data_IF_520615873775
#
_entry.id   IF_520615873775
#
_cell.length_a   1.000
_cell.length_b   1.000
_cell.length_c   1.000
_cell.angle_alpha   90.00
_cell.angle_beta   90.00
_cell.angle_gamma   90.00
#
_symmetry.space_group_name_H-M   'P 1'
#
loop_
_entity.id
_entity.type
_entity.pdbx_description
1 polymer ?
#
# COMPACT_ATOMS: atom_id res chain seq x y z
N UNK A 1 -16.07 -10.32 -8.58
CA UNK A 1 -16.40 -11.42 -8.17
C UNK A 1 -15.31 -12.12 -7.35
N UNK A 2 -15.59 -12.41 -5.93
CA UNK A 2 -14.94 -13.96 -5.82
C UNK A 2 -15.08 -14.96 -6.34
N UNK A 3 -14.11 -15.83 -6.46
CA UNK A 3 -14.47 -17.48 -7.35
C UNK A 3 -14.97 -18.12 -6.14
N UNK A 4 -15.51 -19.06 -6.37
CA UNK A 4 -16.15 -19.99 -5.33
C UNK A 4 -14.95 -20.67 -4.08
N UNK A 5 -13.90 -20.91 -4.49
CA UNK A 5 -12.69 -20.88 -3.19
C UNK A 5 -12.60 -19.80 -2.13
N UNK A 6 -12.71 -18.57 -2.86
CA UNK A 6 -12.73 -17.54 -2.10
C UNK A 6 -13.90 -16.98 -1.46
N UNK A 7 -14.83 -17.73 -2.01
CA UNK A 7 -16.14 -17.34 -1.27
C UNK A 7 -16.25 -18.51 -0.22
N UNK A 8 -15.97 -19.43 -0.11
CA UNK A 8 -16.03 -21.07 0.66
C UNK A 8 -15.05 -20.47 2.15
N UNK A 9 -13.82 -20.07 1.52
CA UNK A 9 -12.57 -19.33 2.57
C UNK A 9 -12.95 -18.29 3.37
N UNK A 10 -13.96 -17.54 2.80
CA UNK A 10 -14.10 -16.40 3.88
C UNK A 10 -15.69 -16.97 4.40
N UNK A 11 -16.07 -17.30 3.86
CA UNK A 11 -17.21 -17.88 4.92
C UNK A 11 -17.05 -19.17 5.64
N UNK A 12 -16.10 -19.70 5.53
CA UNK A 12 -15.72 -20.72 6.70
C UNK A 12 -14.46 -20.03 7.83
N UNK A 13 -14.34 -19.02 7.44
CA UNK A 13 -13.53 -18.15 8.08
C UNK A 13 -13.95 -17.72 9.61
N UNK A 14 -13.92 -18.51 10.44
CA UNK A 14 -14.42 -18.28 12.09
C UNK A 14 -13.41 -17.24 13.18
N UNK A 15 -12.42 -16.59 12.69
CA UNK A 15 -11.65 -15.58 12.98
C UNK A 15 -12.20 -14.05 12.99
N UNK A 16 -12.77 -13.17 14.16
CA UNK A 16 -12.85 -11.89 13.72
C UNK A 16 -11.72 -10.69 13.58
N UNK A 17 -12.16 -10.59 12.99
CA UNK A 17 -11.00 -9.15 12.21
C UNK A 17 -11.60 -8.11 12.08
N UNK A 18 -12.66 -7.78 12.59
CA UNK A 18 -13.67 -6.65 12.62
C UNK A 18 -12.78 -5.33 13.54
N UNK A 19 -11.60 -5.40 14.09
CA UNK A 19 -10.42 -4.46 14.68
C UNK A 19 -9.42 -4.39 13.82
N UNK A 20 -9.28 -4.73 12.92
CA UNK A 20 -8.24 -4.78 12.34
C UNK A 20 -8.59 -3.51 11.16
N UNK A 21 -7.54 -2.84 10.58
CA UNK A 21 -7.70 -1.48 9.57
C UNK A 21 -6.94 -2.14 8.48
N UNK A 22 -7.33 -2.07 6.97
CA UNK A 22 -6.22 -2.38 5.63
C UNK A 22 -6.38 -0.66 5.17
N UNK A 23 -5.28 -0.50 4.95
CA UNK A 23 -4.71 0.37 3.51
C UNK A 23 -4.43 -0.49 2.67
N UNK A 24 -5.20 0.16 0.86
CA UNK A 24 -4.69 -0.22 -0.31
C UNK A 24 -4.00 1.06 -1.12
N UNK A 25 -2.66 0.98 -1.05
CA UNK A 25 -2.46 2.14 -1.89
C UNK A 25 -2.18 1.30 -3.61
N UNK A 26 -3.30 2.42 -4.10
CA UNK A 26 -2.89 2.30 -5.92
C UNK A 26 -2.09 3.62 -6.19
N UNK A 27 -0.49 1.92 -6.95
CA UNK A 27 0.60 2.80 -7.14
C UNK A 27 0.21 2.92 -9.02
N UNK A 28 -1.02 3.11 -9.85
CA UNK A 28 -1.29 2.95 -11.60
C UNK A 28 -0.55 4.87 -11.71
N UNK A 29 -0.62 4.77 -12.81
CA UNK A 29 0.17 5.97 -13.51
C UNK A 29 -1.02 7.09 -14.16
N UNK A 30 -2.21 5.78 -13.96
CA UNK A 30 -3.69 6.41 -13.98
C UNK A 30 -4.61 7.45 -13.35
N UNK A 31 -4.53 8.65 -13.54
CA UNK A 31 -5.18 9.00 -12.87
C UNK A 31 -7.21 9.14 -12.88
N UNK A 32 -7.43 9.21 -11.41
CA UNK A 32 -8.65 9.31 -11.22
C UNK A 32 -9.83 10.22 -12.65
N UNK A 33 -10.97 9.12 -12.97
CA UNK A 33 -11.77 8.67 -12.47
C UNK A 33 -11.07 7.19 -13.98
N UNK A 34 -9.84 7.25 -14.56
CA UNK A 34 -9.68 6.20 -15.34
C UNK A 34 -9.39 4.99 -14.84
N UNK A 35 -9.87 3.42 -16.09
CA UNK A 35 -9.47 2.35 -15.11
C UNK A 35 -8.03 2.41 -15.37
N UNK A 36 -7.59 1.38 -14.01
CA UNK A 36 -6.64 0.59 -14.00
C UNK A 36 -6.53 -0.70 -13.87
N UNK A 37 -5.92 -1.38 -14.22
CA UNK A 37 -5.82 -2.97 -14.21
C UNK A 37 -5.24 -3.26 -13.02
N UNK A 38 -4.36 -2.40 -12.10
CA UNK A 38 -4.14 -2.26 -10.92
C UNK A 38 -5.30 -2.31 -10.12
N UNK A 39 -6.35 -1.66 -10.22
CA UNK A 39 -7.76 -1.71 -9.61
C UNK A 39 -8.34 -2.70 -9.56
N UNK A 40 -8.98 -2.96 -10.39
CA UNK A 40 -8.96 -4.67 -10.44
C UNK A 40 -8.83 -5.97 -10.05
N UNK A 41 -7.60 -5.71 -9.57
CA UNK A 41 -6.90 -7.02 -8.60
C UNK A 41 -6.56 -6.25 -7.06
N UNK A 42 -6.51 -5.59 -7.06
CA UNK A 42 -6.67 -5.10 -5.89
C UNK A 42 -8.17 -4.75 -5.45
N UNK A 43 -9.13 -4.60 -5.89
CA UNK A 43 -10.64 -4.86 -5.43
C UNK A 43 -11.02 -6.40 -5.22
N UNK A 44 -10.26 -7.43 -5.57
CA UNK A 44 -10.20 -8.73 -4.96
C UNK A 44 -9.77 -9.11 -3.91
N UNK A 45 -8.79 -8.08 -3.46
CA UNK A 45 -7.95 -8.22 -2.16
C UNK A 45 -8.96 -7.22 -1.20
N UNK A 46 -9.69 -6.59 -1.79
CA UNK A 46 -10.34 -5.60 -0.54
C UNK A 46 -11.89 -6.35 -0.55
N UNK A 47 -12.58 -7.05 -1.27
CA UNK A 47 -13.51 -8.06 -1.11
C UNK A 47 -13.00 -8.99 -0.20
N UNK A 48 -12.14 -9.61 -0.34
CA UNK A 48 -11.62 -10.55 0.52
C UNK A 48 -11.62 -10.13 2.09
N UNK A 49 -10.91 -9.01 2.34
CA UNK A 49 -10.77 -8.12 3.65
C UNK A 49 -11.83 -8.09 4.17
N UNK A 50 -13.01 -7.10 3.29
CA UNK A 50 -14.11 -6.77 3.55
C UNK A 50 -15.29 -7.84 4.11
N UNK A 51 -14.88 -9.37 3.31
CA UNK A 51 -15.98 -10.32 3.25
C UNK A 51 -15.23 -10.77 4.65
N UNK A 52 -14.25 -10.36 5.20
CA UNK A 52 -13.47 -10.96 6.35
C UNK A 52 -13.62 -10.01 7.74
N UNK A 53 -14.69 -8.90 7.75
CA UNK A 53 -14.98 -8.19 8.58
C UNK A 53 -13.74 -6.64 8.75
N UNK A 54 -12.63 -7.11 8.14
CA UNK A 54 -11.27 -6.21 7.96
C UNK A 54 -12.03 -4.53 7.41
N UNK A 55 -11.74 -3.43 7.85
CA UNK A 55 -11.81 -2.02 7.65
C UNK A 55 -11.36 -1.33 6.52
N UNK A 56 -11.49 -0.91 5.61
CA UNK A 56 -10.81 -1.00 4.64
C UNK A 56 -11.00 0.87 3.77
N UNK A 57 -10.20 1.19 3.25
CA UNK A 57 -9.69 2.21 2.62
C UNK A 57 -8.91 2.29 1.52
N UNK A 58 -8.89 2.82 0.30
CA UNK A 58 -8.29 2.74 -0.66
C UNK A 58 -7.38 3.90 -1.17
N UNK A 59 -6.30 4.00 -1.78
CA UNK A 59 -5.73 5.48 -2.14
C UNK A 59 -5.06 5.13 -3.09
N UNK A 60 -5.26 5.95 -3.95
CA UNK A 60 -5.09 6.35 -5.69
C UNK A 60 -3.95 6.93 -5.56
N UNK A 61 -2.48 6.87 -5.31
CA UNK A 61 -1.32 7.84 -4.90
C UNK A 61 -1.57 8.48 -6.32
N UNK A 62 -1.73 8.81 -7.45
CA UNK A 62 -0.88 9.30 -8.25
C UNK A 62 -2.30 10.70 -8.18
N UNK A 63 -3.39 10.58 -7.79
CA UNK A 63 -4.21 11.50 -7.35
C UNK A 63 -3.68 13.11 -6.78
N UNK A 64 -2.60 12.14 -5.93
CA UNK A 64 -2.15 13.59 -4.75
C UNK A 64 -1.06 13.63 -5.66
N UNK A 65 -0.18 15.22 -5.24
CA UNK A 65 0.96 15.39 -5.15
C UNK A 65 1.28 15.19 -3.93
N UNK A 66 2.47 14.12 -4.15
CA UNK A 66 3.84 13.78 -3.62
C UNK A 66 5.23 14.30 -4.16
N UNK A 67 5.85 14.98 -3.22
CA UNK A 67 6.92 15.95 -3.84
C UNK A 67 7.79 14.32 -3.19
N UNK A 68 9.14 14.48 -4.10
CA UNK A 68 10.34 13.14 -4.15
C UNK A 68 10.91 13.91 -2.74
N UNK A 69 11.55 12.75 -2.28
CA UNK A 69 12.44 13.36 -1.17
C UNK A 69 11.95 12.34 0.27
N UNK A 70 12.93 11.96 1.57
CA UNK A 70 12.43 11.16 2.18
C UNK A 70 12.31 11.84 3.68
N UNK A 71 11.77 13.25 3.75
CA UNK A 71 11.27 13.50 4.99
C UNK A 71 9.59 13.92 5.44
N UNK A 72 8.87 13.42 6.21
CA UNK A 72 7.57 13.68 6.64
C UNK A 72 7.03 14.37 6.22
N UNK A 73 7.74 15.87 5.51
CA UNK A 73 6.83 17.26 4.94
C UNK A 73 7.91 17.75 4.13
N UNK A 74 8.10 17.54 2.83
CA UNK A 74 9.16 18.19 1.53
C UNK A 74 8.49 19.41 1.88
N UNK A 75 7.54 20.48 1.95
CA UNK A 75 7.09 21.52 2.10
C UNK A 75 7.81 22.48 2.98
N UNK A 76 8.63 22.17 4.20
CA UNK A 76 9.42 21.96 5.12
C UNK A 76 11.11 22.22 4.54
N UNK A 77 11.20 21.40 3.38
CA UNK A 77 12.47 21.27 2.25
C UNK A 77 11.93 21.83 1.10
N UNK A 78 11.40 22.60 0.91
CA UNK A 78 11.24 23.65 -0.28
C UNK A 78 10.91 23.46 -1.26
N UNK A 79 9.40 21.87 -1.02
CA UNK A 79 8.61 22.18 -2.19
C UNK A 79 7.47 22.61 -1.77
N UNK A 80 6.66 23.23 -2.72
CA UNK A 80 5.94 24.01 -2.64
C UNK A 80 3.84 23.85 -2.45
N UNK A 81 4.55 21.92 -2.68
CA UNK A 81 3.24 21.25 -2.16
C UNK A 81 3.51 19.78 -1.71
N UNK A 82 2.98 19.50 -1.11
CA UNK A 82 3.42 17.92 -0.65
C UNK A 82 2.04 17.46 0.17
N UNK A 83 1.07 16.59 -0.31
CA UNK A 83 0.35 16.29 0.83
C UNK A 83 0.14 14.57 1.43
N UNK A 84 1.77 14.26 1.03
CA UNK A 84 1.77 13.33 1.95
C UNK A 84 1.63 12.94 3.82
N UNK A 85 2.21 14.51 4.37
CA UNK A 85 1.76 14.53 5.59
C UNK A 85 0.27 14.69 6.17
N UNK A 86 -0.92 14.93 4.69
CA UNK A 86 -2.35 14.02 4.77
C UNK A 86 -2.57 13.14 4.77
N UNK A 87 -1.75 11.90 4.16
CA UNK A 87 -2.11 10.92 3.89
C UNK A 87 -1.75 9.99 5.15
N UNK A 88 -0.23 10.31 5.47
CA UNK A 88 0.35 9.44 6.33
C UNK A 88 -0.59 8.38 7.69
N UNK A 89 -1.24 10.15 8.24
CA UNK A 89 -2.07 8.97 9.19
C UNK A 89 -2.69 7.83 8.91
N UNK A 90 -3.23 7.84 7.71
CA UNK A 90 -4.41 7.34 6.82
C UNK A 90 -3.41 5.46 7.19
N UNK A 91 -2.22 4.99 6.85
CA UNK A 91 -1.41 4.57 6.61
C UNK A 91 -0.68 4.06 7.92
N UNK A 92 -0.27 5.14 8.70
CA UNK A 92 0.34 4.88 10.17
C UNK A 92 -0.72 4.08 10.95
N UNK A 93 -1.52 4.80 11.08
CA UNK A 93 -3.19 3.92 11.60
C UNK A 93 -3.18 2.39 11.33
N UNK A 94 -3.22 2.55 9.55
CA UNK A 94 -3.54 0.49 9.21
C UNK A 94 -2.55 -0.32 10.18
N UNK A 95 -3.38 -1.46 10.72
CA UNK A 95 -2.72 -3.10 10.46
C UNK A 95 -1.87 -3.01 9.71
N UNK A 96 -3.06 -3.07 8.20
CA UNK A 96 -2.44 -3.85 6.97
C UNK A 96 -2.46 -2.70 5.69
N UNK A 97 -0.94 -2.81 5.15
CA UNK A 97 -0.25 -2.28 3.98
C UNK A 97 -0.80 -3.11 3.00
N UNK A 98 -1.48 -2.74 1.64
CA UNK A 98 -1.27 -3.60 0.60
C UNK A 98 -0.82 -2.64 -0.59
N UNK A 99 0.41 -2.83 -1.43
CA UNK A 99 0.56 -1.89 -1.65
C UNK A 99 0.45 -2.29 -3.57
N UNK A 100 -0.61 -1.83 -4.23
CA UNK A 100 -0.91 -2.06 -5.46
C UNK A 100 0.37 -1.29 -6.69
N UNK A 101 1.09 -2.14 -7.72
CA UNK A 101 1.60 -1.20 -8.66
C UNK A 101 1.67 -2.17 -10.12
N UNK A 102 1.42 -1.01 -11.16
CA UNK A 102 1.91 -1.78 -12.88
C UNK A 102 3.56 -1.90 -12.61
N UNK A 103 4.04 -2.79 -13.64
CA UNK A 103 5.10 -3.24 -14.15
C UNK A 103 5.17 -2.36 -15.66
N UNK A 104 6.64 -1.60 -15.71
CA UNK A 104 6.87 -1.12 -16.62
C UNK A 104 9.01 -1.41 -17.08
N UNK A 105 8.70 -2.75 -18.04
CA UNK A 105 10.65 -2.75 -18.02
C UNK A 105 10.99 -3.46 -17.04
N UNK A 106 10.03 -4.56 -16.41
CA UNK A 106 10.74 -5.15 -15.34
C UNK A 106 10.52 -4.42 -13.71
N UNK A 107 10.25 -2.98 -14.04
CA UNK A 107 9.96 -2.22 -12.31
C UNK A 107 8.85 -2.08 -12.15
N UNK A 108 8.80 -1.50 -10.95
CA UNK A 108 7.56 -1.37 -10.15
C UNK A 108 7.41 0.61 -10.64
N UNK A 109 6.09 0.74 -10.73
CA UNK A 109 5.77 2.23 -11.03
C UNK A 109 6.80 3.53 -10.62
N UNK A 110 6.79 4.72 -11.34
CA UNK A 110 7.61 5.94 -10.65
C UNK A 110 6.77 6.16 -9.03
N UNK A 111 5.32 6.09 -9.19
CA UNK A 111 4.23 6.26 -8.14
C UNK A 111 4.61 5.56 -7.01
N UNK A 112 4.61 4.14 -7.59
CA UNK A 112 5.53 3.01 -6.28
C UNK A 112 6.74 3.66 -5.83
N UNK A 113 7.99 4.06 -6.54
CA UNK A 113 9.11 4.53 -5.69
C UNK A 113 8.74 5.43 -5.00
N UNK A 114 7.78 6.57 -5.56
CA UNK A 114 7.28 7.70 -4.14
C UNK A 114 7.02 6.98 -3.00
N UNK A 115 5.62 6.14 -2.54
CA UNK A 115 5.35 5.71 -1.74
C UNK A 115 6.84 4.78 -1.38
N UNK A 116 7.10 4.42 -1.44
CA UNK A 116 8.28 4.06 -0.36
C UNK A 116 9.54 4.77 -0.34
N UNK A 117 9.80 5.62 -0.85
CA UNK A 117 10.33 7.01 -0.57
C UNK A 117 9.79 7.72 0.86
N UNK A 118 8.70 8.12 0.61
CA UNK A 118 7.67 8.41 1.78
C UNK A 118 7.45 7.50 3.21
N UNK A 119 7.10 6.13 2.82
CA UNK A 119 7.28 5.22 4.13
C UNK A 119 8.54 5.36 4.66
N UNK A 120 10.12 5.42 4.13
CA UNK A 120 11.38 5.73 4.52
C UNK A 120 11.52 6.75 5.48
N UNK A 121 10.70 7.71 5.08
CA UNK A 121 10.69 9.19 5.98
C UNK A 121 10.63 9.41 6.84
N UNK A 122 9.65 7.85 7.27
CA UNK A 122 9.20 7.54 8.68
C UNK A 122 10.12 6.44 9.30
N UNK A 123 11.04 5.67 8.71
CA UNK A 123 11.72 5.24 9.47
C UNK A 123 12.37 5.00 10.76
N UNK A 124 12.82 6.34 11.03
CA UNK A 124 13.30 6.33 12.17
C UNK A 124 12.59 6.86 13.59
N UNK A 125 11.19 7.02 12.61
CA UNK A 125 10.15 7.00 14.32
C UNK A 125 9.85 5.93 14.56
N UNK A 126 9.43 5.97 16.10
CA UNK A 126 9.22 5.21 17.06
C UNK A 126 7.43 4.87 17.84
N UNK A 127 7.30 3.57 17.97
CA UNK A 127 5.51 3.42 18.22
C UNK A 127 5.76 4.00 20.04
N UNK A 128 4.53 4.01 20.91
CA UNK A 128 4.20 3.97 22.15
C UNK A 128 5.37 2.67 22.82
N UNK A 129 5.71 1.65 22.64
CA UNK A 129 6.59 0.82 22.82
C UNK A 129 7.80 0.96 22.70
N UNK A 130 7.94 2.28 21.88
CA UNK A 130 9.82 2.36 21.55
C UNK A 130 10.30 1.36 20.75
N UNK A 131 9.37 0.74 19.29
CA UNK A 131 9.73 -0.04 18.40
C UNK A 131 9.72 1.07 17.52
N UNK A 132 10.38 0.69 16.32
CA UNK A 132 9.97 1.31 15.04
C UNK A 132 8.49 1.13 14.58
N UNK A 133 7.96 2.40 13.97
CA UNK A 133 6.48 3.22 14.17
C UNK A 133 6.09 1.85 13.21
N UNK A 134 6.79 1.01 12.38
CA UNK A 134 5.87 0.31 11.66
C UNK A 134 6.03 -1.28 12.19
N UNK A 135 6.70 -1.47 13.17
CA UNK A 135 6.59 -2.48 13.88
C UNK A 135 5.20 -3.05 14.31
N UNK A 136 4.74 -4.68 13.98
CA UNK A 136 3.43 -5.29 14.18
C UNK A 136 2.53 -4.95 13.48
N UNK A 137 2.60 -4.66 12.01
CA UNK A 137 1.86 -4.29 11.34
C UNK A 137 2.02 -5.29 9.80
N UNK A 138 1.02 -5.61 8.94
CA UNK A 138 1.76 -6.70 7.94
C UNK A 138 1.33 -5.99 6.62
N UNK A 139 2.36 -6.43 5.55
CA UNK A 139 2.46 -5.49 4.55
C UNK A 139 2.67 -6.14 3.32
N UNK A 140 1.92 -6.29 2.30
CA UNK A 140 1.27 -7.00 1.05
C UNK A 140 1.60 -6.66 -0.31
N UNK A 141 1.65 -6.83 -1.24
CA UNK A 141 2.31 -6.08 -2.87
C UNK A 141 1.28 -7.11 -4.10
N UNK A 142 0.45 -6.20 -5.12
CA UNK A 142 -0.35 -6.52 -6.28
C UNK A 142 0.98 -5.77 -7.12
N UNK A 143 0.76 -7.10 -7.97
CA UNK A 143 2.27 -6.62 -9.48
C UNK A 143 0.77 -7.13 -10.44
N UNK A 144 0.48 -6.07 -10.91
CA UNK A 144 -0.28 -6.13 -12.27
C UNK A 144 0.90 -5.63 -13.79
N UNK A 145 1.22 -6.85 -14.84
CA UNK A 145 1.24 -6.32 -16.06
C UNK A 145 1.17 -7.43 -17.06
N UNK A 146 1.16 -7.15 -18.01
CA UNK A 146 1.16 -7.75 -19.75
C UNK A 146 2.27 -9.17 -19.76
N UNK A 147 3.49 -9.21 -19.46
CA UNK A 147 4.07 -10.32 -19.64
C UNK A 147 5.06 -10.27 -18.43
N UNK A 148 6.18 -9.70 -18.29
CA UNK A 148 7.13 -9.89 -17.08
C UNK A 148 7.27 -9.06 -15.89
N UNK A 149 8.35 -9.47 -14.66
CA UNK A 149 8.57 -8.52 -13.73
C UNK A 149 8.51 -8.90 -12.51
N UNK A 150 7.37 -9.65 -12.53
CA UNK A 150 6.03 -10.00 -11.23
C UNK A 150 7.59 -10.01 -9.94
N UNK A 151 7.95 -11.39 -10.27
CA UNK A 151 9.45 -11.77 -8.91
C UNK A 151 10.04 -10.79 -8.71
N UNK A 152 10.82 -9.31 -9.69
CA UNK A 152 11.50 -8.14 -9.70
C UNK A 152 11.05 -6.88 -8.50
N UNK A 153 9.77 -7.35 -9.02
CA UNK A 153 8.82 -6.32 -8.27
C UNK A 153 8.85 -6.54 -6.92
N UNK A 154 8.35 -7.83 -7.30
CA UNK A 154 7.83 -8.48 -5.79
C UNK A 154 9.07 -8.00 -4.96
N UNK A 155 10.46 -8.69 -5.23
CA UNK A 155 11.79 -8.79 -4.55
C UNK A 155 11.93 -7.35 -3.53
N UNK A 156 12.00 -6.05 -4.94
CA UNK A 156 12.03 -5.04 -4.55
C UNK A 156 10.86 -4.22 -3.47
N UNK A 157 9.87 -4.18 -3.86
CA UNK A 157 8.69 -3.83 -3.04
C UNK A 157 8.76 -4.19 -1.56
N UNK A 158 8.48 -5.77 -1.12
CA UNK A 158 8.70 -6.64 0.02
C UNK A 158 9.78 -5.81 0.52
N UNK A 159 10.99 -6.87 0.16
CA UNK A 159 11.91 -5.99 0.90
C UNK A 159 12.25 -4.65 1.77
N UNK A 160 11.55 -3.33 0.48
CA UNK A 160 11.11 -2.21 1.42
C UNK A 160 10.27 -2.29 2.38
N UNK A 161 9.63 -2.75 2.34
CA UNK A 161 8.42 -3.28 3.26
C UNK A 161 9.08 -3.55 4.36
N UNK A 162 9.53 -4.79 4.09
CA UNK A 162 10.50 -5.41 5.32
C UNK A 162 11.59 -4.47 6.26
N UNK A 163 12.18 -4.06 5.64
CA UNK A 163 13.31 -2.47 5.96
C UNK A 163 12.74 -2.27 6.62
N UNK A 164 11.35 -1.37 6.57
CA UNK A 164 11.11 -0.49 7.31
C UNK A 164 10.27 -0.59 8.53
N UNK A 165 9.80 -2.04 8.75
CA UNK A 165 9.78 -2.88 9.86
C UNK A 165 8.28 -3.91 9.53
N UNK A 166 7.79 -3.73 8.46
CA UNK A 166 6.39 -4.50 8.03
C UNK A 166 6.71 -6.00 7.59
N UNK A 167 5.74 -7.28 8.67
CA UNK A 167 6.12 -8.26 8.02
C UNK A 167 5.29 -9.11 6.94
#
# INVERSE_FOLDING_TARGET
>A
MLDATQERLCSENTTDFSDLKAVVVNCTLKPSPQGSHTDKLLGIVEAILARNGVSLEQIRLVDHTIAPGVYPDMTEHGFERDDWPELWPRIRDADILVVGTPIWLGEKSSVCQALIEKLYAHSAETNDKGQYIFYGKVGGVIVTGNEDGIKHVAMGTLYSLQHVGYT
#
